data_IF_807125226732
#
_entry.id   IF_807125226732
#
_cell.length_a   1.000
_cell.length_b   1.000
_cell.length_c   1.000
_cell.angle_alpha   90.00
_cell.angle_beta   90.00
_cell.angle_gamma   90.00
#
_symmetry.space_group_name_H-M   'P 1'
#
loop_
_entity.id
_entity.type
_entity.pdbx_description
1 polymer ?
#
# COMPACT_ATOMS: atom_id res chain seq x y z
N UNK A 1 8.05 20.27 -3.61
CA UNK A 1 8.29 18.85 -4.15
C UNK A 1 7.03 18.05 -2.71
N UNK A 2 7.11 18.57 -1.83
CA UNK A 2 6.50 17.58 -0.04
C UNK A 2 5.25 18.38 -0.22
N UNK A 3 4.51 19.02 -0.44
CA UNK A 3 3.36 20.30 -0.65
C UNK A 3 3.00 19.96 0.49
N UNK A 4 3.67 20.60 1.74
CA UNK A 4 3.31 20.86 3.32
C UNK A 4 3.81 21.63 3.64
N UNK A 5 3.47 22.38 4.70
CA UNK A 5 3.04 24.02 5.81
C UNK A 5 4.78 23.26 6.43
N UNK A 6 4.55 22.34 7.16
CA UNK A 6 6.02 21.63 7.56
C UNK A 6 6.93 20.49 7.25
N UNK A 7 7.44 20.92 6.10
CA UNK A 7 8.36 19.53 5.54
C UNK A 7 9.25 19.46 5.94
N UNK A 8 9.34 17.77 5.96
CA UNK A 8 10.45 16.76 6.55
C UNK A 8 11.61 16.93 5.88
N UNK A 9 13.09 17.41 6.71
CA UNK A 9 14.23 17.71 5.93
C UNK A 9 14.98 16.60 4.62
N UNK A 10 14.71 15.52 4.77
CA UNK A 10 15.07 14.51 3.60
C UNK A 10 13.79 13.84 3.17
N UNK A 11 14.05 13.51 1.52
CA UNK A 11 13.30 13.20 0.73
C UNK A 11 14.13 11.77 -0.11
N UNK A 12 13.64 10.55 -0.31
CA UNK A 12 14.09 9.15 -0.84
C UNK A 12 13.08 8.97 -2.19
N UNK A 13 13.86 8.62 -3.23
CA UNK A 13 12.80 8.49 -4.93
C UNK A 13 13.19 6.93 -4.46
N UNK A 14 12.54 5.59 -4.80
CA UNK A 14 12.61 4.43 -4.76
C UNK A 14 12.02 4.00 -6.15
N UNK A 15 12.41 2.33 -6.63
CA UNK A 15 11.70 1.90 -7.66
C UNK A 15 10.49 1.48 -7.21
N UNK A 16 9.21 1.46 -7.80
CA UNK A 16 8.07 0.73 -7.14
C UNK A 16 8.20 -0.98 -7.69
N UNK A 17 7.65 -1.28 -6.62
CA UNK A 17 7.81 -2.77 -6.95
C UNK A 17 6.18 -3.69 -6.54
N UNK A 18 6.20 -4.47 -7.10
CA UNK A 18 4.70 -5.07 -7.20
C UNK A 18 4.97 -6.57 -7.49
N UNK A 19 4.28 -7.69 -6.65
CA UNK A 19 4.41 -8.98 -6.96
C UNK A 19 3.16 -9.65 -8.07
N UNK A 20 3.17 -9.95 -9.03
CA UNK A 20 2.81 -10.48 -10.00
C UNK A 20 1.73 -11.54 -9.03
N UNK A 21 0.41 -11.57 -9.30
CA UNK A 21 -0.53 -12.31 -8.71
C UNK A 21 0.04 -13.74 -8.98
N UNK A 22 0.56 -14.22 -10.33
CA UNK A 22 0.75 -15.71 -10.78
C UNK A 22 1.81 -16.52 -9.75
N UNK A 23 2.76 -15.58 -9.04
CA UNK A 23 3.79 -15.65 -8.53
C UNK A 23 3.32 -16.07 -7.37
N UNK A 24 2.59 -15.21 -6.83
CA UNK A 24 2.04 -15.58 -5.43
C UNK A 24 1.72 -17.14 -5.23
N UNK A 25 1.68 -17.84 -4.14
CA UNK A 25 1.84 -19.34 -3.52
C UNK A 25 1.74 -18.73 -2.45
N UNK A 26 0.10 -19.35 -2.28
CA UNK A 26 -0.82 -19.39 -0.90
C UNK A 26 0.12 -20.53 -0.08
N UNK A 27 -0.17 -20.36 1.69
CA UNK A 27 0.23 -21.61 2.20
C UNK A 27 -1.13 -21.21 3.05
N UNK A 28 -0.81 -22.58 3.71
CA UNK A 28 -2.01 -22.61 4.58
C UNK A 28 -1.94 -21.82 6.24
N UNK A 29 -3.51 -21.00 6.46
CA UNK A 29 -3.15 -19.85 7.49
C UNK A 29 -2.71 -18.21 6.78
N UNK A 30 -1.90 -18.23 5.47
CA UNK A 30 -1.71 -16.69 5.11
C UNK A 30 -2.75 -16.12 5.11
N UNK A 31 -3.10 -15.17 5.15
CA UNK A 31 -4.19 -14.06 5.59
C UNK A 31 -3.83 -13.08 4.43
N UNK A 32 -4.47 -12.69 2.76
CA UNK A 32 -4.64 -11.78 2.26
C UNK A 32 -5.96 -10.83 2.34
N UNK A 33 -5.40 -9.62 1.80
CA UNK A 33 -6.42 -8.75 1.63
C UNK A 33 -6.45 -7.96 0.07
N UNK A 34 -7.73 -8.54 -0.43
CA UNK A 34 -8.10 -8.10 -1.70
C UNK A 34 -8.94 -7.00 -1.15
N UNK A 35 -8.80 -5.75 -2.43
CA UNK A 35 -9.72 -4.48 -2.49
C UNK A 35 -9.87 -4.42 -4.08
N UNK A 36 -11.36 -4.46 -4.20
CA UNK A 36 -12.15 -4.22 -5.32
C UNK A 36 -12.13 -2.85 -5.83
N UNK A 37 -11.41 -2.34 -6.69
CA UNK A 37 -11.87 -0.56 -7.13
C UNK A 37 -11.62 0.50 -5.90
N UNK A 38 -10.89 0.22 -5.11
CA UNK A 38 -10.49 1.14 -3.98
C UNK A 38 -9.96 2.70 -4.52
N UNK A 39 -10.85 3.68 -4.27
CA UNK A 39 -10.83 5.09 -5.03
C UNK A 39 -10.15 6.11 -3.83
N UNK A 40 -9.95 5.80 -2.57
CA UNK A 40 -9.52 6.68 -1.66
C UNK A 40 -7.98 6.81 -1.16
N UNK A 41 -6.60 7.04 -1.55
CA UNK A 41 -5.55 6.86 -1.00
C UNK A 41 -5.45 6.39 0.62
N UNK A 42 -6.15 7.77 1.70
CA UNK A 42 -6.02 7.38 2.42
C UNK A 42 -6.66 6.33 3.23
N UNK A 43 -8.27 5.54 2.74
CA UNK A 43 -7.81 4.20 2.91
C UNK A 43 -7.57 3.32 2.45
N UNK A 44 -6.91 3.08 1.21
CA UNK A 44 -6.24 2.37 0.66
C UNK A 44 -4.62 1.97 1.77
N UNK A 45 -4.38 3.20 1.80
CA UNK A 45 -2.89 3.29 2.61
C UNK A 45 -3.17 2.99 4.31
N UNK A 46 -4.08 3.24 4.96
CA UNK A 46 -5.04 2.79 6.32
C UNK A 46 -4.81 1.39 6.04
N UNK A 47 -4.72 0.54 5.39
CA UNK A 47 -5.77 -0.54 4.96
C UNK A 47 -4.05 -1.36 4.99
N UNK A 48 -3.36 -0.99 4.30
CA UNK A 48 -1.65 -1.76 4.08
C UNK A 48 -1.27 -1.49 5.52
N UNK A 49 -1.44 -0.29 6.54
CA UNK A 49 -0.62 -0.64 7.27
C UNK A 49 -1.33 -1.23 8.87
N UNK A 50 -2.69 -1.42 8.50
CA UNK A 50 -3.49 -2.70 9.11
C UNK A 50 -2.89 -3.82 8.67
N UNK A 51 -3.09 -4.19 7.50
CA UNK A 51 -2.30 -5.58 6.84
C UNK A 51 -0.67 -5.87 7.33
N UNK A 52 -0.26 -4.96 7.58
CA UNK A 52 1.30 -5.29 8.13
C UNK A 52 1.01 -5.55 9.62
N UNK A 53 0.60 -4.42 10.37
CA UNK A 53 -0.15 -4.81 11.57
C UNK A 53 -0.72 -6.20 11.95
N UNK A 54 -1.18 -6.45 11.27
CA UNK A 54 -1.60 -8.12 11.84
C UNK A 54 -1.30 -8.95 11.14
N UNK A 55 -0.06 -9.21 10.66
CA UNK A 55 1.23 -10.07 10.15
C UNK A 55 0.23 -10.62 8.44
N UNK A 56 -0.76 -10.09 7.97
CA UNK A 56 -0.77 -10.53 6.62
C UNK A 56 0.16 -10.57 5.35
N UNK A 57 -0.14 -11.15 4.93
CA UNK A 57 0.70 -11.74 3.47
C UNK A 57 0.59 -10.40 2.54
N UNK A 58 -0.46 -9.89 2.20
CA UNK A 58 -0.43 -8.76 1.58
C UNK A 58 -1.52 -7.98 1.13
N UNK A 59 -1.88 -6.85 0.35
CA UNK A 59 -3.34 -6.32 -0.83
C UNK A 59 -2.78 -6.59 -1.72
N UNK A 60 -3.87 -7.25 -2.58
CA UNK A 60 -4.40 -7.58 -3.81
C UNK A 60 -5.28 -6.24 -4.34
N UNK A 61 -5.10 -5.46 -4.99
CA UNK A 61 -5.41 -4.66 -5.70
C UNK A 61 -6.51 -5.17 -7.08
N UNK A 62 -7.43 -5.13 -7.35
CA UNK A 62 -8.26 -5.45 -8.18
C UNK A 62 -9.24 -4.36 -9.01
N UNK A 63 -8.91 -4.59 -9.85
CA UNK A 63 -10.14 -3.63 -11.27
C UNK A 63 -9.14 -2.10 -11.05
N UNK A 64 -9.32 -1.08 -11.41
CA UNK A 64 -9.20 0.41 -11.54
C UNK A 64 -9.19 0.92 -10.16
N UNK A 65 -8.04 1.30 -9.24
CA UNK A 65 -7.75 1.46 -8.28
C UNK A 65 -6.98 2.70 -7.88
N UNK A 66 -6.73 3.35 -6.56
CA UNK A 66 -5.87 4.60 -6.57
C UNK A 66 -4.16 3.95 -6.26
N UNK A 67 -3.83 5.06 -6.47
CA UNK A 67 -2.05 4.36 -6.87
C UNK A 67 -1.35 4.18 -5.57
N UNK A 68 -1.16 2.99 -5.13
CA UNK A 68 -0.26 2.91 -3.83
C UNK A 68 1.00 3.11 -3.49
N UNK A 69 1.01 4.05 -4.62
CA UNK A 69 2.55 4.78 -4.65
C UNK A 69 2.58 6.04 -4.40
N UNK A 70 1.29 6.57 -4.91
CA UNK A 70 0.76 8.07 -4.82
C UNK A 70 1.24 8.91 -3.15
N UNK A 71 1.90 10.31 -3.17
CA UNK A 71 2.35 10.80 -1.98
C UNK A 71 1.39 10.81 -1.30
N UNK A 72 -0.14 10.54 -1.05
CA UNK A 72 -1.04 10.63 -0.46
C UNK A 72 -1.39 9.40 0.26
N UNK A 73 -1.52 8.00 -0.49
CA UNK A 73 -1.07 6.65 -0.04
C UNK A 73 -0.51 6.64 0.75
N UNK A 74 0.86 6.34 0.04
CA UNK A 74 2.04 6.28 0.61
C UNK A 74 2.59 7.34 2.59
N UNK A 75 1.91 8.41 2.77
CA UNK A 75 1.27 9.11 3.66
C UNK A 75 1.32 8.10 4.71
N UNK A 76 -0.44 7.73 4.35
CA UNK A 76 -1.38 7.20 4.98
C UNK A 76 -0.86 5.28 5.56
N UNK A 77 0.13 4.67 4.58
CA UNK A 77 0.73 3.80 5.13
C UNK A 77 1.63 4.07 6.68
N UNK A 78 2.02 5.03 6.27
CA UNK A 78 3.10 5.41 7.52
C UNK A 78 4.27 4.56 7.48
N UNK A 79 4.67 4.30 6.30
CA UNK A 79 6.10 3.41 6.35
C UNK A 79 5.72 1.49 6.42
N UNK A 80 5.04 1.13 6.62
CA UNK A 80 4.29 0.33 6.11
C UNK A 80 4.38 -0.39 4.77
#
# INVERSE_FOLDING_TARGET
>A
ITRRENPRMVVGIFAQQTVPLKDIRARDGDVWVALDRVRDPGNLGTVIRTVDAVGAKGVILVGDTTDPFSLETVRATMGS
#
